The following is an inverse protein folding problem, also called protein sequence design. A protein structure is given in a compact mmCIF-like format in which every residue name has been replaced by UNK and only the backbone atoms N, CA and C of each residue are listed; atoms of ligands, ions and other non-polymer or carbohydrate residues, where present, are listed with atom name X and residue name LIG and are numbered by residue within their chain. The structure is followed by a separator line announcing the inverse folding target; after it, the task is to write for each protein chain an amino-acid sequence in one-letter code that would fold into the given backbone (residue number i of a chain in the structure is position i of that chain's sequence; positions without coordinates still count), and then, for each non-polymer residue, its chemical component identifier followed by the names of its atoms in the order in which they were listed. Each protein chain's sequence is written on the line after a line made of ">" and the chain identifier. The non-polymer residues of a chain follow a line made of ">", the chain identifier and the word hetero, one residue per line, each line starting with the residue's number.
data_IF_190381979780
#
_entry.id   IF_190381979780
#
_cell.length_a   1.000
_cell.length_b   1.000
_cell.length_c   1.000
_cell.angle_alpha   90.00
_cell.angle_beta   90.00
_cell.angle_gamma   90.00
#
_symmetry.space_group_name_H-M   'P 1'
#
loop_
_entity.id
_entity.type
_entity.pdbx_description
1 polymer ?
#
# COMPACT_ATOMS: atom_id res chain seq x y z
N UNK A 1 -14.97 -9.14 0.17
CA UNK A 1 -13.77 -9.27 1.27
C UNK A 1 -13.16 -10.19 2.11
N UNK A 2 -13.16 -10.86 3.24
CA UNK A 2 -12.45 -11.42 4.24
C UNK A 2 -12.56 -13.13 3.55
N UNK A 3 -13.53 -13.17 2.97
CA UNK A 3 -13.28 -14.75 2.31
C UNK A 3 -12.31 -14.79 1.22
N UNK A 4 -12.10 -13.65 0.34
CA UNK A 4 -10.53 -13.70 -0.72
C UNK A 4 -9.70 -13.62 0.21
N UNK A 5 -9.44 -13.20 1.64
CA UNK A 5 -8.09 -13.48 2.30
C UNK A 5 -8.16 -15.13 2.94
N UNK A 6 -9.09 -15.14 2.86
CA UNK A 6 -9.13 -16.76 3.70
C UNK A 6 -8.80 -17.53 2.93
N UNK A 7 -9.34 -17.71 1.71
CA UNK A 7 -9.19 -18.72 0.64
C UNK A 7 -7.52 -18.13 0.11
N UNK A 8 -6.96 -16.61 -0.16
CA UNK A 8 -5.58 -16.86 -0.50
C UNK A 8 -4.65 -17.71 1.07
N UNK A 9 -5.05 -17.45 2.38
CA UNK A 9 -4.14 -18.36 3.21
C UNK A 9 -4.20 -19.43 3.40
N UNK A 10 -5.58 -20.13 2.75
CA UNK A 10 -5.95 -21.24 3.09
C UNK A 10 -4.94 -21.94 1.53
N UNK A 11 -4.33 -21.21 0.50
CA UNK A 11 -4.10 -21.48 -0.69
C UNK A 11 -2.81 -22.21 -0.40
N UNK A 12 -2.14 -20.97 0.26
CA UNK A 12 -1.23 -20.79 0.72
C UNK A 12 -0.58 -21.98 2.16
N UNK A 13 -1.64 -22.19 3.02
CA UNK A 13 -0.88 -23.94 3.57
C UNK A 13 -1.49 -24.88 3.06
N UNK A 14 -2.29 -24.83 1.83
CA UNK A 14 -2.48 -26.06 0.76
C UNK A 14 -0.84 -26.38 0.49
N UNK A 15 -0.39 -25.07 -0.17
CA UNK A 15 1.07 -25.38 -0.84
C UNK A 15 2.71 -25.77 0.03
N UNK A 16 2.05 -25.09 1.72
CA UNK A 16 3.50 -24.88 2.10
C UNK A 16 3.28 -26.27 3.14
N UNK A 17 1.90 -27.18 3.42
CA UNK A 17 2.15 -27.76 4.04
C UNK A 17 0.91 -29.41 3.84
N UNK A 18 -0.22 -28.94 2.77
CA UNK A 18 -0.72 -30.20 2.32
C UNK A 18 -0.11 -30.98 1.18
N UNK A 19 0.32 -29.91 0.65
CA UNK A 19 1.06 -30.69 -0.62
C UNK A 19 1.67 -31.49 -0.57
N UNK A 20 2.82 -30.96 0.74
CA UNK A 20 4.17 -31.93 0.85
C UNK A 20 3.60 -33.50 1.29
N UNK A 21 3.00 -33.49 2.46
CA UNK A 21 2.35 -34.11 3.44
C UNK A 21 1.59 -35.55 2.69
N UNK A 22 1.07 -35.11 1.86
CA UNK A 22 0.27 -35.82 0.62
C UNK A 22 1.84 -36.50 -0.12
N UNK A 23 2.40 -35.90 -0.72
CA UNK A 23 3.57 -36.49 -1.01
C UNK A 23 4.37 -37.37 -0.79
N UNK A 24 4.83 -37.01 0.60
CA UNK A 24 5.67 -38.11 1.79
C UNK A 24 4.89 -38.82 1.87
N UNK A 25 3.14 -39.04 2.06
CA UNK A 25 2.81 -40.53 2.28
C UNK A 25 2.83 -41.38 1.45
N UNK A 26 2.42 -40.83 0.22
CA UNK A 26 2.68 -41.64 -1.23
C UNK A 26 3.43 -42.45 -1.49
N UNK A 27 4.81 -41.70 -1.25
CA UNK A 27 5.95 -41.97 -1.39
C UNK A 27 6.67 -43.11 -1.08
N UNK A 28 5.77 -42.90 0.62
CA UNK A 28 5.95 -43.90 1.97
C UNK A 28 5.36 -45.47 1.35
N UNK A 29 3.94 -44.98 0.69
CA UNK A 29 3.24 -46.52 0.59
C UNK A 29 3.57 -46.89 -0.94
N UNK A 30 5.34 -46.85 -1.48
CA UNK A 30 5.81 -46.85 -2.72
C UNK A 30 4.97 -46.26 -3.99
N UNK A 31 4.84 -45.30 -4.08
CA UNK A 31 3.94 -44.66 -5.53
C UNK A 31 5.10 -44.10 -5.78
N UNK A 32 5.63 -44.16 -7.13
CA UNK A 32 6.89 -43.62 -8.01
C UNK A 32 6.28 -41.90 -8.80
N UNK A 33 7.29 -41.66 -8.99
CA UNK A 33 7.14 -40.44 -9.80
C UNK A 33 6.27 -39.10 -8.93
N UNK A 34 5.86 -39.34 -8.23
CA UNK A 34 4.82 -38.26 -7.29
C UNK A 34 5.30 -36.46 -7.51
N UNK A 35 6.58 -36.62 -8.16
CA UNK A 35 7.07 -34.90 -8.30
C UNK A 35 6.30 -34.42 -9.60
N UNK A 36 5.98 -34.89 -10.67
CA UNK A 36 5.23 -34.34 -11.58
C UNK A 36 3.90 -33.85 -11.42
N UNK A 37 3.12 -34.34 -10.55
CA UNK A 37 1.55 -34.41 -9.80
C UNK A 37 1.90 -33.33 -8.94
N UNK A 38 3.11 -33.52 -7.66
CA UNK A 38 3.37 -32.10 -7.07
C UNK A 38 3.83 -31.10 -7.60
N UNK A 39 4.02 -30.85 -8.34
CA UNK A 39 4.53 -29.79 -9.75
C UNK A 39 2.92 -29.34 -10.73
N UNK A 40 1.95 -30.18 -10.76
CA UNK A 40 1.04 -29.75 -11.16
C UNK A 40 -0.32 -28.88 -10.78
N UNK A 41 -0.05 -29.87 -9.08
CA UNK A 41 -0.43 -29.13 -7.92
C UNK A 41 -0.25 -27.92 -7.60
N UNK A 42 1.26 -27.67 -7.14
CA UNK A 42 1.99 -26.56 -7.37
C UNK A 42 1.27 -25.18 -8.09
N UNK A 43 1.38 -25.79 -9.65
CA UNK A 43 1.13 -24.79 -10.58
C UNK A 43 0.17 -24.06 -10.27
N UNK A 44 -1.26 -25.18 -9.95
CA UNK A 44 -2.67 -25.09 -10.27
C UNK A 44 -2.94 -24.20 -9.03
N UNK A 45 -2.52 -24.58 -7.59
CA UNK A 45 -2.60 -23.51 -6.59
C UNK A 45 -2.02 -22.09 -6.51
N UNK A 46 -0.89 -21.59 -7.47
CA UNK A 46 -0.07 -20.72 -7.95
C UNK A 46 -0.88 -19.86 -8.13
N UNK A 47 -1.56 -21.04 -9.53
CA UNK A 47 -2.18 -19.95 -10.34
C UNK A 47 -3.59 -19.24 -9.60
N UNK A 48 -4.18 -20.02 -8.99
CA UNK A 48 -5.15 -19.82 -8.23
C UNK A 48 -5.30 -18.72 -7.23
N UNK A 49 -3.96 -19.05 -6.23
CA UNK A 49 -3.62 -17.77 -5.38
C UNK A 49 -3.30 -16.45 -6.26
N UNK A 50 -2.57 -16.09 -7.51
CA UNK A 50 -2.82 -15.57 -8.28
C UNK A 50 -3.77 -14.44 -8.86
N UNK A 51 -4.61 -15.56 -9.05
CA UNK A 51 -6.38 -14.82 -8.85
C UNK A 51 -7.07 -14.29 -8.51
N UNK A 52 -7.42 -15.19 -6.93
CA UNK A 52 -7.75 -14.85 -5.79
C UNK A 52 -7.12 -13.57 -5.33
N UNK A 53 -5.85 -13.05 -5.40
CA UNK A 53 -5.30 -12.25 -4.79
C UNK A 53 -5.03 -10.77 -5.93
N UNK A 54 -4.92 -11.06 -7.06
CA UNK A 54 -5.38 -9.82 -8.16
C UNK A 54 -6.95 -9.47 -8.22
N UNK A 55 -7.91 -10.44 -7.72
CA UNK A 55 -9.74 -9.62 -7.68
C UNK A 55 -9.49 -9.21 -6.28
N UNK A 56 -8.11 -9.47 -5.49
CA UNK A 56 -8.86 -9.10 -3.50
C UNK A 56 -8.07 -7.32 -4.00
N UNK A 57 -6.72 -7.58 -4.59
CA UNK A 57 -6.67 -6.22 -4.47
C UNK A 57 -7.33 -5.12 -5.17
N UNK A 58 -7.94 -5.44 -6.49
CA UNK A 58 -9.03 -4.92 -7.16
C UNK A 58 -10.21 -4.12 -6.50
N UNK A 59 -10.95 -5.39 -5.32
CA UNK A 59 -11.53 -5.30 -4.09
C UNK A 59 -11.42 -3.76 -3.83
N UNK A 60 -9.82 -3.97 -3.09
CA UNK A 60 -9.11 -3.17 -2.10
C UNK A 60 -9.27 -1.83 -2.57
N UNK A 61 -8.17 -1.52 -3.69
CA UNK A 61 -7.57 -0.46 -4.41
C UNK A 61 -8.63 0.33 -5.31
N UNK A 62 -10.15 -0.09 -6.08
CA UNK A 62 -10.73 0.43 -6.96
C UNK A 62 -11.67 1.90 -6.03
N UNK A 63 -12.17 1.38 -5.28
CA UNK A 63 -12.62 2.40 -4.06
C UNK A 63 -11.87 3.59 -4.20
N UNK A 64 -10.68 3.76 -3.22
CA UNK A 64 -9.68 4.28 -2.73
C UNK A 64 -9.27 4.83 -4.13
N UNK A 65 -8.95 4.48 -5.05
CA UNK A 65 -8.05 5.45 -5.91
C UNK A 65 -9.76 5.98 -6.97
N UNK A 66 -11.16 5.47 -6.92
CA UNK A 66 -12.16 6.05 -7.70
C UNK A 66 -12.64 7.04 -7.50
N UNK A 67 -12.22 7.09 -5.77
CA UNK A 67 -12.53 8.46 -4.82
C UNK A 67 -11.64 9.80 -4.55
N UNK A 68 -10.62 9.55 -5.22
CA UNK A 68 -8.99 9.96 -5.27
C UNK A 68 -9.93 11.54 -6.38
N UNK A 69 -9.89 11.50 -7.60
CA UNK A 69 -10.28 12.40 -8.11
C UNK A 69 -11.26 13.54 -7.93
N UNK A 70 -12.28 12.51 -7.28
CA UNK A 70 -13.48 13.71 -6.81
C UNK A 70 -13.57 14.72 -5.88
N UNK A 71 -12.45 13.89 -4.59
CA UNK A 71 -12.10 14.47 -3.62
C UNK A 71 -10.73 15.44 -3.31
N UNK A 72 -10.34 15.29 -4.26
CA UNK A 72 -9.13 16.36 -4.53
C UNK A 72 -9.73 17.55 -4.94
N UNK A 73 -10.74 17.84 -6.29
CA UNK A 73 -11.27 18.89 -6.98
C UNK A 73 -12.72 19.16 -5.88
N UNK A 74 -13.15 18.68 -5.09
CA UNK A 74 -14.06 18.69 -3.87
C UNK A 74 -14.03 20.47 -3.62
N UNK A 75 -14.99 21.25 -3.82
CA UNK A 75 -15.55 22.40 -3.43
C UNK A 75 -14.82 23.60 -4.72
N UNK A 76 -14.53 23.12 -5.46
CA UNK A 76 -14.00 24.00 -6.87
C UNK A 76 -12.28 24.22 -7.02
N UNK A 77 -11.96 23.26 -5.98
CA UNK A 77 -10.33 23.75 -6.23
C UNK A 77 -9.69 23.69 -7.19
N UNK A 78 -8.53 24.76 -7.73
CA UNK A 78 -7.93 25.04 -8.28
C UNK A 78 -6.08 24.88 -7.86
N UNK A 79 -5.37 24.47 -8.48
CA UNK A 79 -4.19 24.53 -8.56
C UNK A 79 -3.29 25.85 -8.68
N UNK A 80 -3.91 26.44 -9.70
CA UNK A 80 -3.42 27.88 -10.32
C UNK A 80 -3.49 28.48 -9.26
N UNK A 81 -4.92 28.71 -8.43
CA UNK A 81 -4.90 29.86 -7.61
C UNK A 81 -5.38 29.40 -6.39
N UNK A 82 -4.81 28.60 -5.95
CA UNK A 82 -4.72 28.26 -4.60
C UNK A 82 -4.06 28.78 -3.62
N UNK A 83 -5.06 29.39 -2.43
CA UNK A 83 -4.49 30.37 -1.47
C UNK A 83 -3.31 29.48 -0.96
N UNK A 84 -2.77 30.26 0.32
CA UNK A 84 -1.40 29.91 1.30
C UNK A 84 -1.91 28.40 1.66
N UNK A 85 -1.00 27.37 1.80
CA UNK A 85 -1.55 26.31 2.00
C UNK A 85 -1.26 25.80 3.54
N UNK A 86 -2.18 25.74 3.96
CA UNK A 86 -2.36 25.58 5.76
C UNK A 86 -2.28 24.07 5.90
N UNK A 87 -1.74 23.28 4.98
CA UNK A 87 -1.45 21.62 5.59
C UNK A 87 -2.12 20.85 4.50
N UNK A 88 -1.42 19.10 4.88
CA UNK A 88 -2.30 18.30 3.85
C UNK A 88 -3.72 18.57 3.75
N UNK A 89 -4.16 18.40 2.37
CA UNK A 89 -5.48 18.38 2.41
C UNK A 89 -6.00 17.24 3.19
N UNK A 90 -7.87 17.34 3.34
CA UNK A 90 -8.69 15.93 3.81
C UNK A 90 -8.94 15.35 2.84
N UNK A 91 -8.80 15.04 1.77
CA UNK A 91 -8.60 13.75 0.69
C UNK A 91 -7.62 12.90 0.70
N UNK A 92 -6.33 13.22 0.86
CA UNK A 92 -4.83 12.84 0.71
C UNK A 92 -5.21 11.92 2.44
N UNK A 93 -5.53 12.75 3.28
CA UNK A 93 -5.98 11.95 4.83
C UNK A 93 -6.88 11.13 4.97
N UNK A 94 -8.40 11.06 3.77
CA UNK A 94 -9.34 10.09 3.86
C UNK A 94 -8.72 8.65 2.73
N UNK A 95 -8.20 9.42 2.09
CA UNK A 95 -6.76 8.35 1.17
C UNK A 95 -6.41 7.04 2.50
N UNK A 96 -5.33 7.88 3.11
CA UNK A 96 -4.67 6.91 4.05
C UNK A 96 -5.06 6.14 5.07
N UNK A 97 -6.68 7.22 5.68
CA UNK A 97 -7.43 5.84 6.30
C UNK A 97 -7.74 4.95 5.44
N UNK A 98 -8.67 5.05 4.39
CA UNK A 98 -8.92 3.76 3.77
C UNK A 98 -7.78 2.85 3.74
N UNK A 99 -6.72 3.62 3.00
CA UNK A 99 -5.76 2.68 3.34
C UNK A 99 -5.16 1.80 4.69
N UNK A 100 -5.42 2.33 5.64
CA UNK A 100 -5.21 1.71 7.13
C UNK A 100 -6.42 0.70 7.41
N UNK A 101 -7.79 0.99 6.85
CA UNK A 101 -8.19 -0.21 7.24
C UNK A 101 -8.56 -1.59 5.89
N UNK A 102 -7.85 -0.73 4.66
CA UNK A 102 -7.18 -2.18 4.35
C UNK A 102 -6.44 -2.60 5.09
N UNK A 103 -5.39 -2.34 5.82
CA UNK A 103 -4.33 -2.66 6.20
C UNK A 103 -4.90 -3.94 7.50
N UNK A 104 -5.63 -3.14 8.71
CA UNK A 104 -6.03 -3.58 9.60
C UNK A 104 -6.79 -4.87 8.65
N UNK A 105 -7.84 -4.85 8.01
CA UNK A 105 -8.35 -5.87 7.52
C UNK A 105 -7.24 -7.18 7.30
N UNK A 106 -6.60 -7.03 6.62
CA UNK A 106 -5.51 -7.92 6.17
C UNK A 106 -4.30 -8.35 7.54
N UNK A 107 -4.30 -7.30 8.47
CA UNK A 107 -3.51 -7.57 9.62
C UNK A 107 -4.10 -9.08 10.93
N UNK A 108 -5.55 -8.44 10.62
CA UNK A 108 -6.71 -9.27 11.49
C UNK A 108 -6.66 -10.82 10.89
N UNK A 109 -6.49 -10.95 9.86
CA UNK A 109 -6.88 -12.53 9.11
C UNK A 109 -5.62 -13.08 8.80
N UNK A 110 -4.59 -12.51 8.80
CA UNK A 110 -3.50 -13.09 7.83
C UNK A 110 -2.10 -12.16 8.16
N UNK A 111 -1.43 -11.96 9.40
CA UNK A 111 -0.67 -10.73 9.29
C UNK A 111 0.75 -10.73 8.25
N UNK A 112 0.99 -12.14 7.62
CA UNK A 112 2.14 -12.23 6.69
C UNK A 112 1.33 -11.76 5.46
N UNK A 113 0.12 -11.72 5.01
CA UNK A 113 -0.27 -10.99 3.50
C UNK A 113 0.01 -9.32 3.66
N UNK A 114 0.36 -8.84 4.63
CA UNK A 114 0.44 -7.04 4.83
C UNK A 114 1.11 -7.04 3.64
N UNK A 115 2.07 -7.08 4.04
CA UNK A 115 3.43 -6.62 3.24
C UNK A 115 3.20 -6.65 1.37
N UNK A 116 2.68 -8.25 1.20
CA UNK A 116 1.87 -8.14 -0.42
C UNK A 116 0.98 -7.41 -0.55
N UNK A 117 -0.37 -7.43 0.17
CA UNK A 117 -1.35 -6.19 -0.17
C UNK A 117 -0.96 -4.82 0.21
N UNK A 118 -0.64 -4.65 0.75
CA UNK A 118 0.06 -3.37 1.01
C UNK A 118 1.15 -2.52 0.33
N UNK A 119 1.72 -3.04 -0.39
CA UNK A 119 2.37 -2.82 -1.66
C UNK A 119 1.89 -2.90 -3.02
N UNK A 120 1.02 -3.88 -3.34
CA UNK A 120 -0.01 -3.51 -3.83
C UNK A 120 -0.85 -2.61 -4.37
N UNK A 121 -1.23 -2.31 -2.99
CA UNK A 121 -2.54 -1.03 -2.61
C UNK A 121 -1.51 0.24 -2.85
N UNK A 122 -0.72 -0.02 -2.29
CA UNK A 122 0.14 1.77 -2.47
C UNK A 122 1.00 1.71 -3.62
N UNK A 123 0.82 0.82 -4.75
CA UNK A 123 1.59 1.07 -6.09
C UNK A 123 0.25 2.17 -7.18
N UNK A 124 -1.03 1.27 -6.62
CA UNK A 124 -2.45 1.68 -7.22
C UNK A 124 -2.92 3.03 -6.67
N UNK A 125 -2.55 3.74 -5.87
CA UNK A 125 -3.05 4.72 -4.95
C UNK A 125 -1.75 5.68 -5.68
N UNK A 126 -0.69 5.47 -5.50
CA UNK A 126 0.72 6.62 -6.02
C UNK A 126 0.55 6.67 -7.73
N UNK A 127 0.04 5.69 -8.32
CA UNK A 127 -0.03 5.88 -9.51
C UNK A 127 -1.42 6.77 -9.84
N UNK A 128 -2.28 6.56 -9.29
CA UNK A 128 -3.35 7.46 -9.70
C UNK A 128 -3.01 8.49 -9.27
N UNK A 129 -2.29 9.17 -7.85
CA UNK A 129 -1.99 10.64 -7.74
C UNK A 129 -1.30 10.92 -9.13
N UNK A 130 0.06 9.88 -9.37
CA UNK A 130 0.84 10.79 -10.44
C UNK A 130 0.28 11.08 -12.12
N UNK A 131 -0.96 9.78 -11.69
CA UNK A 131 -2.31 10.32 -13.56
C UNK A 131 -2.56 11.63 -12.91
N UNK A 132 -3.16 11.76 -11.62
CA UNK A 132 -3.44 13.77 -11.20
C UNK A 132 -2.84 14.52 -11.59
N UNK A 133 -1.74 14.28 -10.84
CA UNK A 133 -0.76 15.23 -11.16
C UNK A 133 -0.30 15.36 -12.55
N UNK A 134 -0.24 14.67 -13.16
CA UNK A 134 -0.33 14.82 -15.00
C UNK A 134 -0.93 15.34 -15.61
N UNK A 135 -2.28 15.44 -15.17
CA UNK A 135 -3.64 16.06 -15.53
C UNK A 135 -3.18 17.59 -15.05
N UNK A 136 -2.83 18.02 -14.69
CA UNK A 136 -2.75 19.44 -14.05
C UNK A 136 -2.30 20.46 -15.13
N UNK A 137 -3.11 21.15 -15.78
CA UNK A 137 -3.03 22.24 -16.33
C UNK A 137 -1.95 23.25 -16.40
N UNK A 138 -1.64 23.74 -14.99
CA UNK A 138 -0.65 24.44 -14.50
C UNK A 138 -0.63 25.02 -13.14
N UNK A 139 0.31 25.12 -12.15
CA UNK A 139 0.58 25.20 -11.25
C UNK A 139 0.94 26.82 -10.77
N UNK A 140 -0.25 27.62 -10.11
CA UNK A 140 0.79 28.80 -9.17
C UNK A 140 1.72 28.27 -7.92
N UNK A 141 2.09 29.04 -7.58
CA UNK A 141 3.72 29.31 -6.58
C UNK A 141 2.71 28.38 -5.10
N UNK A 142 1.40 28.49 -4.68
CA UNK A 142 0.73 27.91 -3.74
C UNK A 142 0.50 26.51 -3.90
N UNK A 143 -0.06 26.71 -5.37
CA UNK A 143 -0.64 25.66 -5.48
C UNK A 143 0.79 24.27 -5.96
N UNK A 144 1.71 25.05 -6.33
CA UNK A 144 2.71 23.65 -6.25
C UNK A 144 3.03 23.50 -4.75
N UNK A 145 3.49 24.35 -3.72
CA UNK A 145 3.68 23.85 -2.61
C UNK A 145 2.73 22.87 -2.01
N UNK A 146 1.38 23.33 -2.35
CA UNK A 146 0.54 21.96 -1.77
C UNK A 146 0.39 20.79 -2.53
N UNK A 147 0.77 20.82 -3.93
CA UNK A 147 0.91 19.96 -4.55
C UNK A 147 2.31 18.70 -3.92
N UNK A 148 3.38 19.80 -3.74
CA UNK A 148 4.72 18.86 -3.07
C UNK A 148 4.37 18.79 -2.06
N UNK A 149 4.33 19.47 -1.02
CA UNK A 149 3.28 18.55 0.26
C UNK A 149 3.06 17.68 0.68
N UNK A 150 1.74 17.29 -0.55
CA UNK A 150 0.74 16.38 -0.61
C UNK A 150 1.71 14.85 -0.77
N UNK A 151 2.46 15.22 -1.91
CA UNK A 151 3.12 14.09 -2.30
C UNK A 151 4.16 13.53 -1.62
N UNK A 152 4.95 14.63 -0.89
CA UNK A 152 5.96 14.26 0.32
C UNK A 152 5.34 13.49 1.56
N UNK A 153 3.78 13.78 1.47
CA UNK A 153 3.58 13.56 2.80
C UNK A 153 2.79 12.04 2.42
N UNK A 154 2.24 11.79 1.17
CA UNK A 154 2.39 9.87 0.45
C UNK A 154 3.35 9.48 1.00
N UNK A 155 4.41 9.85 0.08
CA UNK A 155 5.64 9.42 -0.06
C UNK A 155 6.11 8.84 1.20
N UNK A 156 6.37 10.06 2.22
CA UNK A 156 7.49 9.02 3.47
C UNK A 156 5.99 8.48 4.25
N UNK A 157 4.65 8.60 4.09
CA UNK A 157 3.73 7.72 4.76
C UNK A 157 3.91 6.25 4.39
N UNK A 158 4.09 6.29 2.97
CA UNK A 158 3.58 4.51 2.26
C UNK A 158 5.41 4.10 2.05
N UNK A 159 6.75 4.80 2.66
CA UNK A 159 7.92 4.34 2.02
C UNK A 159 8.35 2.71 3.02
N UNK A 160 7.22 2.21 3.68
CA UNK A 160 7.52 0.88 4.43
C UNK A 160 7.11 0.30 2.72
N UNK A 161 6.36 -0.09 2.09
CA UNK A 161 5.39 -0.54 1.38
C UNK A 161 6.13 -0.06 -0.40
N UNK A 162 6.84 0.78 -0.39
CA UNK A 162 7.56 1.37 -1.36
C UNK A 162 8.35 0.30 -2.27
N UNK A 163 8.22 -0.08 -3.95
CA UNK A 163 8.28 -0.13 -4.86
C UNK A 163 9.02 0.52 -6.02
N UNK A 164 10.65 -0.15 -6.66
CA UNK A 164 10.72 0.28 -7.75
C UNK A 164 9.95 1.30 -8.57
N UNK A 165 8.49 0.69 -8.54
CA UNK A 165 7.22 1.06 -9.42
C UNK A 165 7.05 2.66 -9.11
N UNK A 166 6.85 2.54 -7.72
CA UNK A 166 6.44 3.97 -7.27
C UNK A 166 7.54 4.59 -6.75
N UNK A 167 8.51 4.40 -7.02
CA UNK A 167 9.85 5.49 -6.63
C UNK A 167 9.61 6.16 -8.38
N UNK A 168 9.16 5.41 -9.31
CA UNK A 168 9.37 5.60 -10.63
C UNK A 168 8.13 6.74 -10.68
N UNK A 169 7.03 6.57 -10.27
CA UNK A 169 5.79 7.20 -10.42
C UNK A 169 6.15 8.61 -9.45
N UNK A 170 6.43 8.23 -7.91
CA UNK A 170 6.92 9.65 -7.83
C UNK A 170 7.85 10.84 -8.25
N UNK A 171 9.10 10.12 -8.84
CA UNK A 171 9.88 11.27 -9.61
C UNK A 171 9.30 11.34 -10.76
N UNK A 172 8.16 10.86 -11.37
CA UNK A 172 7.87 11.35 -12.04
C UNK A 172 6.34 12.64 -12.25
N UNK A 173 6.25 12.89 -10.94
CA UNK A 173 5.30 13.07 -10.66
C UNK A 173 5.58 14.51 -9.71
N UNK A 174 7.02 14.68 -9.48
CA UNK A 174 7.73 15.82 -8.26
C UNK A 174 8.67 16.29 -9.64
N UNK A 175 8.89 16.06 -10.98
CA UNK A 175 9.18 16.15 -12.33
C UNK A 175 8.04 17.67 -13.18
N UNK A 176 6.52 17.18 -13.08
CA UNK A 176 5.79 17.93 -13.23
C UNK A 176 5.84 18.95 -12.22
N UNK A 177 6.05 18.98 -11.28
CA UNK A 177 5.66 20.02 -10.05
C UNK A 177 6.85 21.46 -10.38
N UNK A 178 6.64 22.38 -10.36
CA UNK A 178 7.39 23.23 -10.19
C UNK A 178 8.34 23.75 -8.96
N UNK A 179 9.77 23.70 -8.82
CA UNK A 179 10.63 23.64 -7.80
C UNK A 179 9.99 25.10 -7.16
N UNK A 180 10.07 24.76 -5.99
CA UNK A 180 9.87 25.58 -4.81
C UNK A 180 11.42 27.15 -4.40
N UNK A 181 10.82 27.82 -4.09
CA UNK A 181 11.90 29.06 -3.51
C UNK A 181 12.47 28.54 -2.03
N UNK A 182 13.51 28.94 -1.51
CA UNK A 182 13.58 28.78 0.11
C UNK A 182 12.82 28.94 1.11
N UNK A 183 12.21 29.93 0.93
CA UNK A 183 11.04 29.81 1.85
C UNK A 183 9.56 28.86 1.78
N UNK A 184 9.62 28.73 0.43
CA UNK A 184 8.37 27.67 0.34
C UNK A 184 8.99 26.26 0.60
N UNK A 185 10.48 26.32 0.50
CA UNK A 185 10.89 24.69 0.96
C UNK A 185 10.63 24.37 2.96
N UNK A 186 11.23 25.73 3.52
CA UNK A 186 10.97 25.94 4.97
C UNK A 186 9.70 25.25 5.17
N UNK A 187 8.61 26.02 4.75
CA UNK A 187 7.28 26.09 4.86
C UNK A 187 6.25 24.90 4.41
N UNK A 188 6.98 23.94 3.54
CA UNK A 188 6.84 22.44 3.80
C UNK A 188 7.22 21.44 4.15
N UNK A 189 8.33 22.15 5.04
CA UNK A 189 8.55 20.68 5.91
C UNK A 189 8.42 21.36 7.53
N UNK A 190 8.02 22.43 7.58
CA UNK A 190 6.96 22.58 8.93
C UNK A 190 5.44 22.47 8.69
N UNK A 191 4.72 22.32 7.70
CA UNK A 191 3.60 21.44 7.49
C UNK A 191 3.22 20.33 7.44
N UNK A 192 4.51 19.51 7.02
CA UNK A 192 4.70 17.97 6.87
C UNK A 192 5.02 17.36 8.37
N UNK A 193 6.02 18.72 9.31
CA UNK A 193 5.90 17.81 10.48
C UNK A 193 4.98 18.09 11.70
N UNK A 194 3.90 19.08 11.38
CA UNK A 194 2.59 19.37 11.74
C UNK A 194 1.49 18.06 11.39
N UNK A 195 2.10 17.66 9.80
CA UNK A 195 0.67 16.75 9.41
C UNK A 195 1.18 15.66 10.16
N UNK A 196 2.16 15.22 10.36
CA UNK A 196 3.37 14.06 11.14
C UNK A 196 2.62 13.58 12.70
N UNK A 197 2.69 14.88 12.98
CA UNK A 197 2.44 14.94 14.81
C UNK A 197 0.90 14.95 14.51
N UNK A 198 0.13 15.39 14.09
CA UNK A 198 -1.49 15.38 14.27
C UNK A 198 -1.85 13.81 13.56
N UNK A 199 -1.64 13.39 12.71
CA UNK A 199 -1.82 11.86 12.63
C UNK A 199 -0.75 10.82 12.89
N UNK A 200 0.19 11.13 14.08
CA UNK A 200 1.40 9.98 14.45
C UNK A 200 0.36 8.62 14.87
N UNK A 201 -0.56 8.43 15.45
CA UNK A 201 -0.90 6.93 15.59
C UNK A 201 -1.67 6.76 14.51
N UNK A 202 -2.14 7.07 13.43
CA UNK A 202 -3.00 6.55 12.16
C UNK A 202 -1.99 5.93 11.61
N UNK A 203 -0.73 6.58 11.26
CA UNK A 203 -0.02 6.27 10.69
C UNK A 203 1.35 5.20 11.32
N UNK A 204 0.89 5.15 12.52
CA UNK A 204 1.78 3.85 12.80
C UNK A 204 2.06 2.32 11.99
N UNK A 205 0.62 2.38 11.38
CA UNK A 205 0.61 0.81 10.60
C UNK A 205 1.30 0.88 9.40
N UNK A 206 1.92 1.78 8.80
CA UNK A 206 3.06 2.31 8.26
C UNK A 206 4.44 2.19 8.37
N UNK A 207 4.83 2.10 9.60
CA UNK A 207 5.88 2.05 10.03
C UNK A 207 6.65 0.78 10.13
N UNK A 208 7.95 0.43 9.97
CA UNK A 208 8.41 -0.93 10.28
C UNK A 208 8.12 -0.96 12.44
N UNK A 209 7.67 -1.43 12.62
CA UNK A 209 7.78 -1.65 13.80
C UNK A 209 8.98 -3.07 13.46
N UNK A 210 10.09 -1.66 14.25
CA UNK A 210 11.77 -2.92 15.08
C UNK A 210 11.31 -3.71 15.48
N UNK A 211 11.06 -5.10 15.49
CA UNK A 211 10.59 -6.12 15.97
C UNK A 211 11.69 -6.34 17.02
N UNK A 212 11.61 -5.30 18.14
CA UNK A 212 12.08 -5.51 19.57
C UNK A 212 11.70 -6.93 19.85
N UNK A 213 12.57 -7.85 20.27
CA UNK A 213 12.70 -8.87 20.28
C UNK A 213 11.70 -9.56 21.87
N UNK A 214 10.33 -8.64 21.92
CA UNK A 214 9.56 -8.53 23.43
C UNK A 214 8.70 -10.27 22.95
N UNK A 215 8.38 -10.47 21.79
CA UNK A 215 7.10 -11.43 21.93
C UNK A 215 8.17 -13.13 21.51
N UNK A 216 8.98 -13.37 21.72
CA UNK A 216 9.72 -14.84 21.30
C UNK A 216 10.30 -15.10 22.78
N UNK A 217 10.20 -14.59 23.93
CA UNK A 217 10.76 -14.82 25.65
C UNK A 217 9.80 -15.29 26.50
N UNK A 218 8.61 -15.47 25.90
CA UNK A 218 7.31 -16.15 26.79
C UNK A 218 6.58 -17.40 26.45
N UNK A 219 7.51 -18.07 25.33
CA UNK A 219 7.30 -19.69 25.34
C UNK A 219 8.06 -20.33 25.08
N UNK A 220 8.99 -20.57 26.12
CA UNK A 220 10.17 -21.36 26.36
C UNK A 220 10.70 -21.85 27.85
N UNK A 221 9.13 -21.14 29.04
CA UNK A 221 9.00 -21.39 30.23
C UNK A 221 7.56 -22.01 30.56
N UNK A 222 6.96 -23.13 29.58
CA UNK A 222 6.17 -24.34 30.71
C UNK A 222 6.41 -25.34 30.38
#
# INVERSE_FOLDING_TARGET
>A
DKRLIIMLSDCHHTLEVVIPRIIDNLNRHGYVEMNKAATAAQSTYTELDKKLFDSYIEQKSDPIIGAMEPSMYRGGFSWKTYPTPTGVRSYLKENLMSMIEVHAEVFSISPKFVGRVMGKVTEAVVEEVTRLIHCVDSFGANGALQARLELRALQETVALYSSKRTDTCFKEAHACIPALSKEGNQMLEELLAEFKSRMKFQLMCFRSVSVDNRINRDYSKC
#
